data_IF_703994053275
#
_entry.id   IF_703994053275
#
_cell.length_a   1.000
_cell.length_b   1.000
_cell.length_c   1.000
_cell.angle_alpha   90.00
_cell.angle_beta   90.00
_cell.angle_gamma   90.00
#
_symmetry.space_group_name_H-M   'P 1'
#
loop_
_entity.id
_entity.type
_entity.pdbx_description
1 polymer ?
#
# COMPACT_ATOMS: atom_id res chain seq x y z
N UNK A 1 2.52 -20.76 10.46
CA UNK A 1 2.25 -20.29 11.01
C UNK A 1 1.80 -20.15 10.16
N UNK A 2 1.55 -20.39 9.76
CA UNK A 2 1.47 -20.40 9.49
C UNK A 2 1.33 -19.38 8.84
N UNK A 3 0.64 -19.78 8.83
CA UNK A 3 0.21 -18.97 8.59
C UNK A 3 0.40 -18.34 7.46
N UNK A 4 0.68 -17.76 7.50
CA UNK A 4 0.22 -17.27 6.25
C UNK A 4 0.93 -17.54 5.70
N UNK A 5 1.05 -18.03 5.31
CA UNK A 5 1.09 -17.62 3.98
C UNK A 5 1.03 -18.54 3.26
N UNK A 6 0.58 -18.86 3.32
CA UNK A 6 0.06 -19.45 2.02
C UNK A 6 0.12 -18.86 1.47
N UNK A 7 0.07 -18.14 1.17
CA UNK A 7 -0.60 -17.51 0.29
C UNK A 7 1.02 -17.26 -1.02
N UNK A 8 0.64 -17.43 -2.31
CA UNK A 8 1.96 -16.64 -2.83
C UNK A 8 2.07 -15.13 -2.48
N UNK A 9 1.27 -14.70 -1.89
CA UNK A 9 1.57 -13.22 -1.35
C UNK A 9 1.90 -13.06 -0.45
N UNK A 10 3.52 -12.43 -0.95
CA UNK A 10 3.82 -11.66 0.48
C UNK A 10 4.85 -10.26 0.20
N UNK A 11 4.35 -9.71 1.36
CA UNK A 11 5.03 -8.40 1.14
C UNK A 11 6.20 -8.08 1.69
N UNK A 12 6.80 -6.94 1.46
CA UNK A 12 7.99 -6.37 2.69
C UNK A 12 7.52 -5.77 3.53
N UNK A 13 8.29 -5.42 4.66
CA UNK A 13 7.55 -4.50 5.46
C UNK A 13 7.47 -2.82 5.17
N UNK A 14 7.83 -2.41 4.16
CA UNK A 14 7.25 -1.30 3.44
C UNK A 14 6.15 -1.51 3.13
N UNK A 15 5.94 -2.20 1.80
CA UNK A 15 4.69 -2.47 1.35
C UNK A 15 3.79 -2.48 2.09
N UNK A 16 4.06 -3.40 3.50
CA UNK A 16 2.64 -3.61 4.22
C UNK A 16 2.47 -2.22 5.32
N UNK A 17 3.22 -1.38 5.22
CA UNK A 17 3.03 -0.09 5.89
C UNK A 17 2.17 0.66 4.99
N UNK A 18 2.27 0.74 3.58
CA UNK A 18 1.67 1.38 2.38
C UNK A 18 0.26 0.76 2.76
N UNK A 19 0.52 -0.88 2.76
CA UNK A 19 -1.09 -1.76 2.50
C UNK A 19 -1.88 -1.07 3.78
N UNK A 20 -1.80 -1.14 4.80
CA UNK A 20 -2.22 -0.57 6.33
C UNK A 20 -2.54 0.59 6.00
N UNK A 21 -1.49 1.42 5.55
CA UNK A 21 -2.41 2.79 5.39
C UNK A 21 -3.14 3.10 4.52
N UNK A 22 -3.10 2.50 3.63
CA UNK A 22 -3.94 2.00 2.35
C UNK A 22 -5.73 1.83 2.91
N UNK A 23 -5.84 0.92 3.73
CA UNK A 23 -6.92 0.53 4.30
C UNK A 23 -7.48 0.84 4.96
N UNK A 24 -6.48 1.52 6.61
CA UNK A 24 -7.00 2.33 6.98
C UNK A 24 -8.03 3.83 6.68
N UNK A 25 -7.49 4.27 5.60
CA UNK A 25 -7.66 5.33 5.35
C UNK A 25 -8.69 4.96 4.40
N UNK A 26 -8.93 3.93 3.44
CA UNK A 26 -10.28 3.65 3.10
C UNK A 26 -11.22 3.61 3.45
N UNK A 27 -10.99 2.84 5.29
CA UNK A 27 -12.18 2.43 5.90
C UNK A 27 -13.08 3.73 6.67
N UNK A 28 -11.86 4.86 6.91
CA UNK A 28 -12.06 6.25 7.48
C UNK A 28 -13.00 6.89 6.48
N UNK A 29 -12.02 7.13 5.10
CA UNK A 29 -13.01 8.50 4.49
C UNK A 29 -13.52 7.39 2.98
N UNK A 30 -13.86 6.16 3.03
CA UNK A 30 -14.75 5.48 1.80
C UNK A 30 -14.20 5.83 0.53
N UNK A 31 -13.00 6.14 0.53
CA UNK A 31 -12.04 6.38 -0.49
C UNK A 31 -10.96 5.59 -0.46
N UNK A 32 -10.19 5.58 -1.64
CA UNK A 32 -8.76 5.42 -1.31
C UNK A 32 -7.56 6.56 -0.74
N UNK A 33 -6.66 6.68 -0.92
CA UNK A 33 -5.85 8.04 -0.13
C UNK A 33 -5.28 8.35 -1.88
N UNK A 34 -5.02 9.23 -1.72
CA UNK A 34 -4.47 9.55 -2.80
C UNK A 34 -3.18 10.08 -2.96
N UNK A 35 -2.11 10.04 -4.15
CA UNK A 35 -0.57 9.64 -3.94
C UNK A 35 0.04 11.22 -2.89
N UNK A 36 -0.78 12.27 -3.49
CA UNK A 36 -0.36 13.30 -2.51
C UNK A 36 -0.36 13.50 -0.86
N UNK A 37 -1.49 12.37 -0.66
CA UNK A 37 -1.68 11.92 0.80
C UNK A 37 -0.58 11.10 1.48
N UNK A 38 -0.42 10.02 0.21
CA UNK A 38 0.87 9.22 0.59
C UNK A 38 2.10 9.89 0.86
N UNK A 39 2.59 10.82 0.15
CA UNK A 39 3.89 10.98 -0.05
C UNK A 39 3.93 12.23 1.56
N UNK A 40 2.93 12.78 2.19
CA UNK A 40 2.90 13.74 3.51
C UNK A 40 3.42 12.64 4.25
N UNK A 41 2.45 11.73 4.23
CA UNK A 41 2.39 10.66 5.38
C UNK A 41 3.67 9.63 6.00
N UNK A 42 4.48 9.56 4.33
CA UNK A 42 5.11 8.71 4.47
C UNK A 42 6.64 9.46 4.37
N UNK A 43 6.25 10.72 4.22
CA UNK A 43 7.57 11.63 4.06
C UNK A 43 8.25 11.29 2.82
N UNK A 44 7.79 10.76 1.89
CA UNK A 44 8.62 10.22 -0.18
C UNK A 44 8.37 11.23 -0.67
N UNK A 45 9.39 11.59 -1.57
CA UNK A 45 9.19 11.87 -2.48
C UNK A 45 7.94 11.51 -3.63
N UNK A 46 7.40 12.32 -4.70
CA UNK A 46 6.45 11.81 -5.77
C UNK A 46 6.82 10.37 -6.44
N UNK A 47 8.14 10.46 -6.89
CA UNK A 47 8.44 9.36 -7.83
C UNK A 47 8.48 7.70 -6.65
N UNK A 48 8.85 8.05 -5.38
CA UNK A 48 8.95 6.99 -4.60
C UNK A 48 7.25 6.23 -4.48
N UNK A 49 6.42 6.91 -3.75
CA UNK A 49 4.89 6.65 -3.78
C UNK A 49 4.64 6.24 -5.35
N UNK A 50 4.53 6.76 -6.18
CA UNK A 50 4.29 6.34 -7.39
C UNK A 50 4.80 4.84 -7.59
N UNK A 51 6.21 4.76 -7.54
CA UNK A 51 6.50 3.25 -7.88
C UNK A 51 6.20 2.48 -6.89
N UNK A 52 5.89 2.60 -5.79
CA UNK A 52 5.30 1.99 -4.69
C UNK A 52 3.69 1.68 -5.46
N UNK A 53 3.08 1.95 -5.54
CA UNK A 53 1.54 2.24 -5.59
C UNK A 53 1.51 1.18 -6.84
N UNK A 54 2.69 1.40 -7.61
CA UNK A 54 2.30 0.60 -9.24
C UNK A 54 2.78 -0.73 -9.03
N UNK A 55 3.77 -1.15 -8.24
CA UNK A 55 4.02 -2.48 -7.84
C UNK A 55 3.39 -3.16 -6.97
N UNK A 56 2.68 -2.11 -5.50
CA UNK A 56 1.24 -2.50 -5.39
C UNK A 56 -0.07 -3.54 -6.11
N UNK A 57 -0.08 -2.61 -6.38
CA UNK A 57 -1.26 -3.46 -7.74
C UNK A 57 -0.69 -4.05 -8.80
N UNK A 58 0.56 -4.78 -9.51
CA UNK A 58 1.25 -5.77 -10.17
C UNK A 58 1.05 -6.75 -9.49
N UNK A 59 1.28 -6.35 -7.96
CA UNK A 59 1.53 -7.86 -7.17
C UNK A 59 -0.23 -8.25 -6.64
N UNK A 60 -1.14 -7.52 -7.21
CA UNK A 60 -2.49 -7.73 -6.74
C UNK A 60 -2.82 -7.00 -5.53
N UNK A 61 -2.03 -6.32 -4.76
CA UNK A 61 -2.55 -6.52 -3.55
C UNK A 61 -3.69 -5.32 -3.53
N UNK A 62 -3.25 -4.39 -4.26
CA UNK A 62 -4.46 -3.07 -4.50
C UNK A 62 -4.97 -2.94 -5.79
N UNK A 63 -6.13 -2.67 -5.78
CA UNK A 63 -6.67 -2.41 -6.73
C UNK A 63 -6.99 -0.71 -7.43
N UNK A 64 -7.45 -0.32 -8.93
CA UNK A 64 -7.63 1.42 -9.22
C UNK A 64 -9.36 1.30 -9.19
#
# INVERSE_FOLDING_TARGET
>A
MAGVSRSAKTFTPKQGQYLAYIHLYTRLHRRPPAETDMQQYFRVSPPSVHQMVLTLERAGFIRR
#
